data_IF_994402225392
#
_entry.id   IF_994402225392
#
_cell.length_a   1.000
_cell.length_b   1.000
_cell.length_c   1.000
_cell.angle_alpha   90.00
_cell.angle_beta   90.00
_cell.angle_gamma   90.00
#
_symmetry.space_group_name_H-M   'P 1'
#
loop_
_entity.id
_entity.type
_entity.pdbx_description
1 polymer ?
#
# COMPACT_ATOMS: atom_id res chain seq x y z
N UNK A 1 6.93 10.20 12.74
CA UNK A 1 7.83 10.45 10.78
C UNK A 1 7.50 9.80 10.26
N UNK A 2 7.49 9.55 8.95
CA UNK A 2 7.42 8.76 8.05
C UNK A 2 9.06 8.59 6.88
N UNK A 3 9.17 7.63 6.43
CA UNK A 3 10.49 7.42 5.84
C UNK A 3 10.12 6.33 4.32
N UNK A 4 10.90 6.28 3.72
CA UNK A 4 10.91 5.42 2.77
C UNK A 4 11.85 3.82 3.62
N UNK A 5 11.64 3.18 3.24
CA UNK A 5 12.05 2.10 3.80
C UNK A 5 13.49 1.03 2.70
N UNK A 6 14.15 0.81 2.67
CA UNK A 6 15.28 0.08 2.53
C UNK A 6 15.22 -1.26 2.37
N UNK A 7 16.12 -2.14 2.00
CA UNK A 7 16.37 -3.22 2.41
C UNK A 7 16.46 -3.81 3.10
N UNK A 8 17.39 -3.23 4.40
CA UNK A 8 17.31 -3.75 6.21
C UNK A 8 15.90 -3.65 6.32
N UNK A 9 14.76 -3.25 6.51
CA UNK A 9 14.06 -3.31 7.10
C UNK A 9 12.73 -4.15 6.18
N UNK A 10 13.38 -4.98 5.19
CA UNK A 10 12.88 -6.29 4.87
C UNK A 10 11.64 -6.64 6.06
N UNK A 11 12.50 -7.47 6.95
CA UNK A 11 11.80 -8.19 8.13
C UNK A 11 10.72 -7.23 9.17
N UNK A 12 11.74 -6.32 9.09
CA UNK A 12 10.12 -5.18 9.77
C UNK A 12 8.72 -4.73 9.15
N UNK A 13 9.02 -4.54 7.78
CA UNK A 13 7.66 -4.79 7.06
C UNK A 13 7.27 -6.05 7.23
N UNK A 14 7.87 -7.12 6.91
CA UNK A 14 7.13 -8.52 7.21
C UNK A 14 6.19 -8.89 8.44
N UNK A 15 6.64 -8.36 9.42
CA UNK A 15 6.87 -8.36 10.52
C UNK A 15 4.97 -7.73 10.80
N UNK A 16 5.05 -6.22 10.18
CA UNK A 16 3.92 -5.89 10.43
C UNK A 16 2.72 -6.42 9.45
N UNK A 17 3.21 -6.48 8.38
CA UNK A 17 2.62 -7.22 7.16
C UNK A 17 1.56 -8.64 7.47
N UNK A 18 2.27 -9.49 7.87
CA UNK A 18 1.83 -10.49 8.24
C UNK A 18 0.39 -10.39 9.28
N UNK A 19 0.15 -9.44 10.12
CA UNK A 19 -0.82 -9.00 10.97
C UNK A 19 -2.04 -8.54 10.07
N UNK A 20 -2.13 -7.98 8.40
CA UNK A 20 -2.85 -7.80 7.83
C UNK A 20 -2.75 -9.08 6.20
N UNK A 21 -1.92 -9.52 6.34
CA UNK A 21 -1.85 -10.65 4.97
C UNK A 21 -1.72 -12.39 5.99
N UNK A 22 -2.47 -12.57 7.17
CA UNK A 22 -2.47 -13.53 7.43
C UNK A 22 -2.47 -15.21 7.05
N UNK A 23 -2.43 -15.03 5.76
CA UNK A 23 -2.47 -16.10 4.93
C UNK A 23 -1.00 -16.44 4.67
N UNK A 24 -0.33 -16.15 4.73
CA UNK A 24 1.43 -15.92 4.59
C UNK A 24 2.26 -15.71 6.25
N UNK A 25 3.27 -16.37 5.86
CA UNK A 25 4.46 -16.37 6.96
C UNK A 25 5.12 -15.00 7.09
N UNK A 26 5.89 -14.51 8.03
CA UNK A 26 6.75 -13.21 8.23
C UNK A 26 7.46 -13.73 7.18
N UNK A 27 8.54 -15.01 7.21
CA UNK A 27 9.38 -15.35 6.31
C UNK A 27 9.43 -15.48 4.61
N UNK A 28 7.92 -16.13 4.44
CA UNK A 28 7.57 -15.83 3.17
C UNK A 28 7.45 -13.96 2.61
N UNK A 29 6.94 -13.36 3.50
CA UNK A 29 6.50 -11.58 3.35
C UNK A 29 8.04 -10.98 2.88
N UNK A 30 9.17 -11.88 3.83
CA UNK A 30 10.29 -10.89 4.25
C UNK A 30 11.22 -11.02 2.51
N UNK A 31 10.73 -12.68 2.14
CA UNK A 31 11.45 -12.73 1.04
C UNK A 31 10.83 -12.09 -0.41
N UNK A 32 9.62 -11.86 -0.20
CA UNK A 32 9.06 -11.50 -1.66
C UNK A 32 9.22 -9.44 -1.52
N UNK A 33 9.69 -9.20 -0.02
CA UNK A 33 9.59 -7.53 -0.05
C UNK A 33 11.07 -7.17 -0.22
N UNK A 34 11.83 -7.94 -0.31
CA UNK A 34 13.37 -8.11 -0.84
C UNK A 34 13.21 -7.98 -2.00
N UNK A 35 12.54 -8.54 -2.96
CA UNK A 35 12.46 -8.33 -4.35
C UNK A 35 11.73 -7.43 -4.78
N UNK A 36 10.94 -6.63 -4.25
CA UNK A 36 9.92 -5.86 -4.06
C UNK A 36 10.69 -4.21 -3.71
N UNK A 37 11.90 -4.47 -2.90
CA UNK A 37 12.53 -2.98 -2.26
C UNK A 37 13.31 -2.98 -3.14
N UNK A 38 13.53 -4.06 -3.92
CA UNK A 38 14.50 -3.88 -5.44
C UNK A 38 14.34 -3.08 -6.92
N UNK A 39 12.98 -3.20 -6.75
CA UNK A 39 11.89 -2.72 -8.06
C UNK A 39 11.93 -1.30 -7.98
N UNK A 40 12.35 -0.86 -8.69
CA UNK A 40 12.47 0.77 -9.10
C UNK A 40 10.93 1.03 -9.28
N UNK A 41 10.11 0.12 -9.36
CA UNK A 41 8.66 0.67 -9.35
C UNK A 41 7.90 0.77 -8.77
N UNK A 42 8.46 0.11 -7.57
CA UNK A 42 7.60 0.15 -6.37
C UNK A 42 8.47 1.10 -5.08
N UNK A 43 7.43 1.11 -3.79
CA UNK A 43 8.27 1.96 -2.64
C UNK A 43 7.69 1.32 -1.64
N UNK A 44 8.15 1.16 -0.05
CA UNK A 44 7.52 1.26 0.83
C UNK A 44 7.87 2.30 1.55
N UNK A 45 6.66 2.73 2.57
CA UNK A 45 6.86 3.87 3.01
C UNK A 45 6.76 3.38 5.21
N UNK A 46 7.39 3.75 5.82
CA UNK A 46 7.23 3.06 7.40
C UNK A 46 7.30 4.59 8.20
N UNK A 47 6.32 4.50 9.34
CA UNK A 47 5.67 5.44 10.05
C UNK A 47 6.50 5.25 11.16
N UNK A 48 7.24 6.03 12.16
CA UNK A 48 8.05 5.63 13.23
C UNK A 48 7.23 6.58 14.14
N UNK A 49 6.99 6.14 15.58
CA UNK A 49 7.07 6.87 16.51
C UNK A 49 8.01 6.62 17.95
N UNK A 50 9.22 7.44 18.45
CA UNK A 50 10.16 7.40 19.13
C UNK A 50 11.06 6.28 18.68
N UNK A 51 11.25 5.93 17.56
CA UNK A 51 12.38 4.77 16.73
C UNK A 51 11.24 3.41 16.77
N UNK A 52 9.83 3.16 17.06
CA UNK A 52 9.43 2.29 16.94
C UNK A 52 8.38 2.10 15.45
N UNK A 53 8.38 1.51 14.64
CA UNK A 53 7.73 1.07 13.51
C UNK A 53 6.33 0.92 14.29
N UNK A 54 5.27 2.06 13.72
CA UNK A 54 3.68 1.57 13.73
C UNK A 54 2.79 1.64 12.94
N UNK A 55 3.52 1.34 11.14
CA UNK A 55 2.31 1.18 10.65
C UNK A 55 4.01 1.31 9.30
N UNK A 56 3.27 0.99 7.93
CA UNK A 56 3.51 1.09 6.73
C UNK A 56 2.51 1.02 5.56
N UNK A 57 2.95 1.39 4.28
CA UNK A 57 2.32 1.52 2.86
C UNK A 57 3.16 0.78 2.10
N UNK A 58 2.77 0.26 1.22
CA UNK A 58 3.32 -0.04 0.07
C UNK A 58 2.83 0.60 -1.44
N UNK A 59 3.43 0.95 -2.15
CA UNK A 59 2.59 1.32 -3.00
C UNK A 59 3.38 1.14 -4.61
N UNK A 60 3.19 1.09 -5.79
CA UNK A 60 4.09 1.11 -7.16
C UNK A 60 2.99 1.36 -8.24
N UNK A 61 4.14 1.19 -9.73
CA UNK A 61 3.16 1.81 -10.93
C UNK A 61 2.56 0.79 -11.44
N UNK A 62 1.67 1.18 -11.57
CA UNK A 62 0.84 -0.01 -13.11
C UNK A 62 0.62 0.81 -14.19
N UNK A 63 1.16 -0.18 -15.32
CA UNK A 63 1.15 0.52 -16.66
C UNK A 63 -0.04 0.05 -17.50
N UNK A 64 -0.17 -1.16 -16.84
CA UNK A 64 -1.97 -1.62 -17.38
C UNK A 64 -2.94 -0.92 -17.05
N UNK A 65 -3.81 -1.32 -17.53
CA UNK A 65 -5.45 -0.53 -17.91
C UNK A 65 -5.30 -0.77 -16.01
N UNK A 66 -5.92 0.07 -15.54
CA UNK A 66 -6.47 0.28 -14.33
C UNK A 66 -7.59 0.94 -14.49
N UNK A 67 -8.67 0.76 -13.90
CA UNK A 67 -10.11 0.65 -13.71
C UNK A 67 -10.73 2.50 -12.98
N UNK A 68 -10.95 2.56 -14.10
CA UNK A 68 -11.67 4.13 -14.18
C UNK A 68 -9.99 5.47 -13.98
N UNK A 69 -9.11 5.15 -14.62
CA UNK A 69 -8.19 5.90 -14.76
C UNK A 69 -8.20 6.11 -16.03
N UNK A 70 -7.02 7.06 -17.15
CA UNK A 70 -7.00 7.36 -18.14
C UNK A 70 -6.34 7.82 -18.71
N UNK A 71 -4.63 7.46 -17.70
CA UNK A 71 -2.84 7.97 -18.14
C UNK A 71 -2.54 6.47 -17.58
N UNK A 72 -1.20 6.60 -17.83
CA UNK A 72 -0.19 5.16 -17.39
C UNK A 72 1.19 6.03 -17.52
N UNK A 73 1.97 5.71 -16.35
CA UNK A 73 1.45 4.84 -15.36
C UNK A 73 0.55 5.18 -14.33
N UNK A 74 0.02 4.78 -13.44
CA UNK A 74 -0.59 5.09 -12.75
C UNK A 74 -0.20 4.32 -10.75
N UNK A 75 0.08 5.53 -10.64
CA UNK A 75 0.34 5.27 -8.97
C UNK A 75 -0.73 4.57 -8.19
N UNK A 76 -0.45 3.30 -7.75
CA UNK A 76 -1.43 2.10 -6.86
C UNK A 76 -0.71 1.75 -5.63
N UNK A 77 -2.00 2.02 -4.80
CA UNK A 77 -1.90 1.53 -3.34
C UNK A 77 -1.95 0.30 -3.18
N UNK A 78 -1.03 -1.00 -2.76
CA UNK A 78 -1.01 -2.12 -2.65
C UNK A 78 -1.21 -2.59 -1.41
N UNK A 79 -1.13 -2.28 -0.38
CA UNK A 79 -1.68 -1.96 1.04
C UNK A 79 -1.01 -0.82 1.53
N UNK A 80 -1.85 -1.12 3.26
CA UNK A 80 -1.46 0.00 4.47
C UNK A 80 -1.66 -0.38 5.18
N UNK A 81 -0.88 -0.14 6.49
CA UNK A 81 -1.55 -0.80 7.81
C UNK A 81 -0.89 0.16 8.83
N UNK A 82 -1.65 -0.17 9.74
CA UNK A 82 -1.24 1.00 11.33
C UNK A 82 -1.58 -0.02 12.41
N UNK A 83 -0.79 -0.40 12.93
CA UNK A 83 -0.96 -1.34 14.09
C UNK A 83 -1.77 -0.58 15.22
N UNK A 84 -2.98 -1.84 15.43
CA UNK A 84 -4.27 -1.29 16.20
C UNK A 84 -4.28 -0.12 16.95
N UNK A 85 -3.06 -0.09 18.23
CA UNK A 85 -2.84 0.36 19.11
C UNK A 85 -2.63 2.22 18.87
N UNK A 86 -1.94 2.41 17.82
CA UNK A 86 -1.60 3.42 17.43
C UNK A 86 -2.70 4.24 15.55
N UNK A 87 -3.98 3.81 15.93
CA UNK A 87 -5.27 3.73 14.65
C UNK A 87 -5.20 5.08 15.51
N UNK A 88 -6.18 5.66 14.50
CA UNK A 88 -6.84 7.19 14.97
C UNK A 88 -6.19 8.27 15.22
N UNK A 89 -4.85 8.30 14.63
CA UNK A 89 -4.24 9.70 14.96
C UNK A 89 -3.67 9.78 13.75
N UNK A 90 -4.08 9.75 12.52
CA UNK A 90 -4.00 10.32 10.93
C UNK A 90 -2.59 9.68 10.69
N UNK A 91 -2.38 8.91 11.09
CA UNK A 91 -0.84 8.11 10.38
C UNK A 91 -1.10 7.28 9.33
N UNK A 92 -2.64 6.69 8.88
CA UNK A 92 -2.37 6.13 7.60
C UNK A 92 -2.54 7.15 6.57
N UNK A 93 -3.04 8.51 6.64
CA UNK A 93 -3.07 9.40 5.97
C UNK A 93 -2.05 10.07 5.30
N UNK A 94 -0.89 10.11 6.73
CA UNK A 94 0.84 10.47 6.44
C UNK A 94 1.38 9.43 5.49
N UNK A 95 1.29 7.94 5.73
CA UNK A 95 1.65 7.12 4.68
C UNK A 95 1.26 7.26 3.52
N UNK A 96 -0.15 7.30 2.95
CA UNK A 96 -0.55 7.88 1.86
C UNK A 96 -0.47 8.79 1.38
N UNK A 97 0.07 10.18 1.84
CA UNK A 97 0.53 10.72 1.34
C UNK A 97 1.57 10.86 0.75
N UNK A 98 2.70 10.26 1.72
CA UNK A 98 4.02 10.07 0.77
C UNK A 98 4.05 8.83 -0.18
N UNK A 99 3.26 8.07 -0.26
CA UNK A 99 2.65 7.04 -1.61
C UNK A 99 2.39 7.95 -2.83
N UNK A 100 1.54 8.83 -2.70
CA UNK A 100 1.23 9.78 -3.63
C UNK A 100 2.24 10.83 -4.08
N UNK A 101 3.26 11.36 -2.97
CA UNK A 101 4.04 12.42 -3.28
C UNK A 101 4.79 11.45 -4.15
N UNK A 102 5.76 10.48 -3.81
CA UNK A 102 6.21 8.94 -4.78
C UNK A 102 5.90 9.58 -6.02
N UNK A 103 4.28 8.69 -6.17
CA UNK A 103 4.07 8.45 -7.68
C UNK A 103 4.07 10.13 -8.86
N UNK A 104 3.68 11.14 -7.76
CA UNK A 104 3.96 12.42 -8.72
C UNK A 104 5.34 12.27 -8.92
N UNK A 105 6.06 12.39 -8.18
CA UNK A 105 7.78 12.69 -8.38
C UNK A 105 7.70 11.62 -9.93
N UNK A 106 7.72 10.47 -10.10
CA UNK A 106 8.11 10.17 -10.71
C UNK A 106 6.79 10.45 -11.93
N UNK A 107 5.79 10.99 -12.14
CA UNK A 107 4.99 11.71 -13.16
C UNK A 107 3.82 11.41 -13.65
N UNK A 108 3.24 10.57 -12.30
CA UNK A 108 1.92 10.14 -12.38
C UNK A 108 0.96 10.91 -12.07
N UNK A 109 -0.47 11.19 -12.61
CA UNK A 109 -1.31 12.44 -12.71
C UNK A 109 -2.18 11.71 -11.73
N UNK A 110 -2.60 10.43 -11.75
CA UNK A 110 -3.18 9.46 -11.03
C UNK A 110 -2.88 8.81 -9.88
N UNK A 111 -3.47 8.19 -8.90
CA UNK A 111 -3.16 7.33 -8.18
C UNK A 111 -4.46 6.73 -7.29
N UNK A 112 -4.26 5.33 -7.82
CA UNK A 112 -5.31 3.92 -7.56
C UNK A 112 -5.41 3.13 -6.43
N UNK A 113 -6.61 2.34 -6.05
CA UNK A 113 -6.05 1.64 -4.67
C UNK A 113 -7.42 0.57 -5.16
N UNK A 114 -7.98 -0.66 -3.90
CA UNK A 114 -8.98 -1.53 -4.06
C UNK A 114 -9.16 -1.92 -2.61
N UNK A 115 -10.04 -2.37 -2.71
CA UNK A 115 -10.12 -2.95 -1.19
C UNK A 115 -11.88 -4.35 -1.43
N UNK A 116 -11.60 -5.44 -0.77
CA UNK A 116 -12.44 -6.43 -0.71
C UNK A 116 -13.78 -5.26 -1.09
N UNK A 117 -14.78 -6.23 -1.55
CA UNK A 117 -16.14 -5.48 -1.68
C UNK A 117 -16.69 -5.12 -0.03
N UNK A 118 -16.42 -6.17 1.30
CA UNK A 118 -16.86 -6.01 2.39
C UNK A 118 -16.07 -5.54 2.98
N UNK A 119 -14.91 -5.37 2.86
CA UNK A 119 -14.17 -4.47 3.89
C UNK A 119 -14.40 -2.83 3.68
N UNK A 120 -15.57 -2.81 4.63
CA UNK A 120 -16.37 -1.52 5.41
C UNK A 120 -15.08 -0.72 6.01
N UNK A 121 -14.02 -0.99 6.47
CA UNK A 121 -13.21 -0.06 7.59
C UNK A 121 -12.41 0.43 5.93
N UNK A 122 -11.82 -0.48 5.11
CA UNK A 122 -11.03 0.18 3.95
C UNK A 122 -12.01 1.21 3.01
N UNK A 123 -13.05 0.91 2.76
CA UNK A 123 -13.60 2.08 2.09
C UNK A 123 -14.06 2.96 2.65
N UNK A 124 -14.53 3.10 3.93
CA UNK A 124 -14.64 4.23 4.32
C UNK A 124 -13.43 5.42 4.77
N UNK A 125 -12.03 4.54 4.48
CA UNK A 125 -10.81 5.53 4.65
C UNK A 125 -10.25 5.41 3.48
N UNK A 126 -11.08 5.32 2.42
CA UNK A 126 -10.60 5.73 0.93
C UNK A 126 -11.58 6.12 0.50
N UNK A 127 -12.94 6.66 0.68
CA UNK A 127 -13.52 7.94 0.59
C UNK A 127 -13.01 8.84 1.64
N UNK A 128 -12.47 9.08 2.68
CA UNK A 128 -12.17 9.66 3.45
C UNK A 128 -10.96 10.31 3.44
N UNK A 129 -10.08 9.65 2.56
CA UNK A 129 -8.82 10.03 1.66
C UNK A 129 -9.01 11.13 0.34
N UNK A 130 -9.83 11.00 0.26
CA UNK A 130 -10.38 11.63 -1.23
C UNK A 130 -10.48 10.97 -2.40
N UNK A 131 -10.55 9.64 -2.01
CA UNK A 131 -11.13 8.55 -3.71
C UNK A 131 -12.03 8.77 -3.89
N UNK A 132 -12.38 8.66 -5.42
CA UNK A 132 -13.85 8.32 -6.16
C UNK A 132 -13.69 6.70 -6.29
N UNK A 133 -15.37 5.93 -5.81
CA UNK A 133 -15.61 4.89 -6.42
C UNK A 133 -15.63 4.96 -7.49
N UNK A 134 -14.48 4.11 -8.23
CA UNK A 134 -14.58 3.99 -9.54
C UNK A 134 -15.78 2.77 -10.30
N UNK A 135 -15.46 1.77 -9.70
CA UNK A 135 -16.10 0.59 -9.92
C UNK A 135 -16.19 -0.35 -9.27
N UNK A 136 -17.24 -1.74 -9.22
CA UNK A 136 -17.35 -2.84 -8.57
C UNK A 136 -17.68 -3.78 -9.84
N UNK A 137 -16.24 -4.77 -9.31
CA UNK A 137 -16.14 -5.80 -10.08
C UNK A 137 -16.14 -7.27 -9.90
N UNK A 138 -16.44 -8.11 -10.86
CA UNK A 138 -16.56 -9.49 -9.98
C UNK A 138 -15.24 -10.15 -10.52
N UNK A 139 -14.09 -10.86 -9.96
CA UNK A 139 -13.21 -11.48 -10.71
C UNK A 139 -13.56 -12.61 -10.95
N UNK A 140 -12.79 -13.36 -11.99
CA UNK A 140 -13.39 -14.84 -12.60
C UNK A 140 -12.02 -15.21 -13.07
N UNK A 141 -11.89 -17.06 -12.69
CA UNK A 141 -10.95 -17.59 -13.23
C UNK A 141 -11.25 -19.16 -13.53
N UNK A 142 -10.30 -19.60 -14.07
CA UNK A 142 -10.97 -20.91 -14.40
C UNK A 142 -8.72 -21.61 -14.51
N UNK A 143 -8.97 -22.91 -14.15
CA UNK A 143 -7.63 -23.78 -14.11
C UNK A 143 -7.89 -24.67 -15.44
N UNK A 144 -6.61 -24.83 -15.97
CA UNK A 144 -6.82 -25.08 -17.58
C UNK A 144 -6.11 -26.82 -17.47
#
# INVERSE_FOLDING_TARGET
MVRIARNKDSRVLAEMAVQMWDSHTVDELEAEFVETLNDKQSAFFIKYINDLPVGFAQCGLRTDYVEGTESSPVGYLEGIFVKEEYRKNGYAKELLSACEIWAKEIGCSEFASDCEIDNMDSFKFHMAMGFDEANRIICFKKNL
#
